data_IF_164639625580
#
_entry.id   IF_164639625580
#
_cell.length_a   1.000
_cell.length_b   1.000
_cell.length_c   1.000
_cell.angle_alpha   90.00
_cell.angle_beta   90.00
_cell.angle_gamma   90.00
#
_symmetry.space_group_name_H-M   'P 1'
#
loop_
_entity.id
_entity.type
_entity.pdbx_description
1 polymer ?
#
# COMPACT_ATOMS: atom_id res chain seq x y z
N UNK A 1 3.53 4.39 -10.46
CA UNK A 1 4.37 3.73 -10.69
C UNK A 1 3.34 2.59 -10.82
N UNK A 2 2.57 1.84 -10.05
CA UNK A 2 1.65 0.74 -10.11
C UNK A 2 0.78 1.21 -11.61
N UNK A 3 -0.10 2.13 -11.09
CA UNK A 3 -0.83 2.55 -11.95
C UNK A 3 -0.50 2.97 -13.58
N UNK A 4 0.81 3.09 -13.22
CA UNK A 4 1.67 3.45 -15.36
C UNK A 4 1.37 2.30 -16.13
N UNK A 5 2.10 1.08 -15.12
CA UNK A 5 2.40 -0.38 -15.59
C UNK A 5 1.14 -0.42 -16.02
N UNK A 6 -0.01 -1.04 -15.45
CA UNK A 6 -1.27 -1.07 -15.64
C UNK A 6 -1.86 -0.39 -16.84
N UNK A 7 -2.02 0.89 -16.82
CA UNK A 7 -2.06 1.68 -18.20
C UNK A 7 -1.41 1.17 -19.18
N UNK A 8 0.23 0.88 -19.36
CA UNK A 8 0.57 0.04 -20.70
C UNK A 8 0.51 -0.71 -20.48
N UNK A 9 0.02 -2.03 -19.91
CA UNK A 9 0.06 -3.57 -20.30
C UNK A 9 -1.38 -3.58 -20.46
N UNK A 10 -2.52 -2.75 -20.39
CA UNK A 10 -3.75 -2.91 -21.03
C UNK A 10 -4.10 -1.96 -22.36
N UNK A 11 -3.36 -0.81 -22.48
CA UNK A 11 -4.34 0.13 -23.52
C UNK A 11 -4.10 -0.38 -24.52
N UNK A 12 -3.37 -1.46 -24.99
CA UNK A 12 -3.86 -1.66 -26.34
C UNK A 12 -3.86 -3.70 -26.45
N UNK A 13 -4.71 -3.65 -25.46
CA UNK A 13 -5.66 -4.94 -24.86
C UNK A 13 -7.03 -5.37 -26.05
N UNK A 14 -7.23 -6.31 -26.98
CA UNK A 14 -8.22 -6.47 -27.52
C UNK A 14 -9.57 -6.95 -26.46
N UNK A 15 -10.43 -6.91 -27.42
CA UNK A 15 -11.64 -7.28 -26.68
C UNK A 15 -11.49 -8.53 -26.28
N UNK A 16 -11.13 -9.98 -27.02
CA UNK A 16 -10.81 -11.38 -26.77
C UNK A 16 -9.54 -11.24 -26.20
N UNK A 17 -8.73 -10.55 -25.73
CA UNK A 17 -7.71 -10.53 -25.06
C UNK A 17 -8.43 -9.93 -23.45
N UNK A 18 -9.23 -9.41 -23.78
CA UNK A 18 -9.62 -8.45 -22.22
C UNK A 18 -10.60 -9.91 -21.64
N UNK A 19 -11.61 -10.45 -22.32
CA UNK A 19 -12.45 -11.33 -21.94
C UNK A 19 -11.64 -12.81 -21.52
N UNK A 20 -10.57 -13.17 -22.51
CA UNK A 20 -9.99 -14.81 -22.34
C UNK A 20 -8.91 -14.20 -21.13
N UNK A 21 -8.65 -13.47 -20.70
CA UNK A 21 -8.02 -13.06 -19.51
C UNK A 21 -8.79 -12.55 -17.89
N UNK A 22 -10.12 -12.77 -18.54
CA UNK A 22 -11.46 -12.88 -16.79
C UNK A 22 -11.29 -10.92 -16.73
N UNK A 23 -10.95 -9.86 -17.52
CA UNK A 23 -10.62 -8.57 -16.99
C UNK A 23 -12.01 -7.59 -17.44
N UNK A 24 -12.84 -8.38 -18.32
CA UNK A 24 -13.94 -8.02 -18.68
C UNK A 24 -14.59 -7.14 -17.33
N UNK A 25 -14.80 -7.83 -16.15
CA UNK A 25 -15.44 -7.35 -15.30
C UNK A 25 -15.20 -5.63 -15.05
N UNK A 26 -13.74 -5.47 -15.06
CA UNK A 26 -12.93 -3.92 -15.08
C UNK A 26 -12.85 -3.16 -15.80
N UNK A 27 -13.07 -4.06 -16.96
CA UNK A 27 -13.33 -2.84 -18.14
C UNK A 27 -14.93 -2.41 -18.47
N UNK A 28 -15.98 -3.19 -17.96
CA UNK A 28 -17.34 -2.66 -17.81
C UNK A 28 -18.07 -0.95 -17.65
N UNK A 29 -16.80 -0.64 -16.61
CA UNK A 29 -17.44 0.35 -15.84
C UNK A 29 -16.20 1.63 -16.58
N UNK A 30 -15.56 1.16 -16.36
CA UNK A 30 -13.67 2.00 -16.11
C UNK A 30 -13.41 1.64 -17.68
N UNK A 31 -13.83 1.70 -19.09
CA UNK A 31 -12.62 1.09 -20.15
C UNK A 31 -11.00 1.72 -20.11
N UNK A 32 -10.79 3.12 -19.57
CA UNK A 32 -9.11 3.29 -19.69
C UNK A 32 -9.28 4.35 -18.25
N UNK A 33 -10.40 4.12 -17.31
CA UNK A 33 -9.65 4.91 -15.96
C UNK A 33 -9.34 3.56 -15.13
N UNK A 34 -7.71 3.66 -13.89
CA UNK A 34 -7.48 3.07 -13.25
C UNK A 34 -8.13 3.32 -11.92
N UNK A 35 -8.96 2.75 -11.28
CA UNK A 35 -9.18 2.84 -9.76
C UNK A 35 -8.73 2.25 -8.81
N UNK A 36 -8.42 2.72 -7.36
CA UNK A 36 -7.92 2.13 -6.49
C UNK A 36 -9.04 0.93 -5.99
N UNK A 37 -8.83 -0.38 -6.06
CA UNK A 37 -9.70 -0.95 -5.78
C UNK A 37 -8.87 -2.69 -4.80
N UNK A 38 -9.35 -2.59 -3.99
CA UNK A 38 -8.83 -3.63 -2.56
C UNK A 38 -8.71 -5.23 -3.35
N UNK A 39 -8.14 -5.86 -3.25
CA UNK A 39 -7.92 -7.31 -3.76
C UNK A 39 -9.40 -8.40 -3.52
N UNK A 40 -10.06 -7.96 -2.63
CA UNK A 40 -11.93 -8.07 -2.03
C UNK A 40 -12.59 -7.26 -2.78
N UNK A 41 -12.44 -6.78 -3.96
CA UNK A 41 -13.39 -5.44 -4.84
C UNK A 41 -13.66 -4.80 -4.32
N UNK A 42 -13.40 -3.87 -2.95
CA UNK A 42 -13.77 -3.03 -2.04
C UNK A 42 -13.23 -1.93 -2.72
N UNK A 43 -13.84 -0.79 -2.96
CA UNK A 43 -13.34 0.33 -3.92
C UNK A 43 -12.30 1.19 -2.61
N UNK A 44 -11.28 2.23 -3.09
CA UNK A 44 -11.02 2.88 -1.89
C UNK A 44 -12.01 3.53 -1.40
N UNK A 45 -12.26 4.10 0.07
CA UNK A 45 -12.72 5.02 0.78
C UNK A 45 -11.99 5.73 1.72
N UNK A 46 -11.72 7.21 1.85
CA UNK A 46 -11.50 7.50 3.27
C UNK A 46 -11.83 7.10 4.57
N UNK A 47 -13.29 6.77 4.60
CA UNK A 47 -13.56 6.36 5.69
C UNK A 47 -12.98 5.09 6.45
N UNK A 48 -12.11 4.36 5.68
CA UNK A 48 -11.12 3.26 6.01
C UNK A 48 -10.44 2.94 6.56
N UNK A 49 -9.73 4.44 6.57
CA UNK A 49 -8.33 4.92 6.92
C UNK A 49 -8.63 5.16 8.89
N UNK A 50 -7.56 3.65 9.03
CA UNK A 50 -7.69 3.59 10.77
C UNK A 50 -6.70 4.51 11.70
N UNK A 51 -6.75 5.26 11.29
CA UNK A 51 -5.72 6.16 12.54
C UNK A 51 -6.32 6.84 13.56
N UNK A 52 -5.82 6.71 14.45
CA UNK A 52 -6.28 6.64 15.85
C UNK A 52 -5.92 7.71 16.62
N UNK A 53 -5.15 8.40 15.72
CA UNK A 53 -4.34 9.96 16.87
C UNK A 53 -3.36 9.36 18.02
N UNK A 54 -3.15 8.21 18.20
CA UNK A 54 -2.16 7.82 19.02
C UNK A 54 -1.37 7.23 17.90
N UNK A 55 0.10 7.96 18.43
CA UNK A 55 1.51 7.71 17.73
C UNK A 55 1.74 6.38 17.67
N UNK A 56 1.99 5.60 18.77
CA UNK A 56 2.39 4.28 19.01
C UNK A 56 1.75 3.31 17.82
N UNK A 57 0.44 3.17 18.39
CA UNK A 57 -0.75 2.60 17.78
C UNK A 57 -0.40 2.52 16.19
N UNK A 58 -0.61 4.32 15.79
CA UNK A 58 -0.31 4.68 14.26
C UNK A 58 0.73 4.09 13.85
N UNK A 59 1.79 4.33 14.17
CA UNK A 59 3.02 3.84 14.28
C UNK A 59 3.51 2.51 13.83
N UNK A 60 3.00 1.66 14.59
CA UNK A 60 2.76 -0.04 14.56
C UNK A 60 2.04 -0.50 13.49
N UNK A 61 1.02 0.02 13.08
CA UNK A 61 0.27 -0.07 11.46
C UNK A 61 1.10 0.12 11.06
N UNK A 62 1.67 1.47 10.42
CA UNK A 62 2.35 2.05 9.00
C UNK A 62 3.64 0.53 9.16
N UNK A 63 4.69 0.37 10.26
CA UNK A 63 5.32 -1.38 10.00
C UNK A 63 4.42 -2.26 10.03
N UNK A 64 3.22 -2.58 10.26
CA UNK A 64 2.23 -3.42 9.31
C UNK A 64 2.31 -3.72 8.07
N UNK A 65 1.88 -2.69 8.02
CA UNK A 65 1.32 -1.88 6.43
C UNK A 65 2.55 -2.03 5.39
N UNK A 66 4.14 -1.81 5.78
CA UNK A 66 5.03 -2.02 5.06
C UNK A 66 5.67 -3.41 4.67
N UNK A 67 5.15 -3.92 5.73
CA UNK A 67 5.69 -5.39 5.84
C UNK A 67 4.95 -5.98 5.19
N UNK A 68 3.23 -5.83 4.98
CA UNK A 68 2.38 -6.14 4.16
C UNK A 68 2.61 -5.87 2.34
N UNK A 69 3.29 -4.83 2.29
CA UNK A 69 3.62 -4.22 0.85
C UNK A 69 4.54 -5.04 -0.05
N UNK A 70 5.71 -5.45 1.59
CA UNK A 70 6.72 -6.06 0.54
C UNK A 70 6.29 -7.22 0.31
N UNK A 71 5.79 -8.49 1.36
CA UNK A 71 5.37 -9.53 0.69
C UNK A 71 4.31 -9.60 -0.71
N UNK A 72 3.45 -8.86 -0.69
CA UNK A 72 2.67 -8.31 -1.87
C UNK A 72 3.92 -8.59 -3.13
N UNK A 73 4.75 -7.55 -3.17
CA UNK A 73 5.54 -7.24 -3.90
C UNK A 73 6.33 -8.71 -4.23
N UNK A 74 6.72 -9.36 -3.11
CA UNK A 74 7.17 -11.16 -2.72
C UNK A 74 6.36 -12.08 -3.99
N UNK A 75 5.34 -11.56 -3.87
CA UNK A 75 4.07 -12.86 -4.41
C UNK A 75 3.98 -12.51 -6.03
N UNK A 76 4.14 -11.10 -5.99
CA UNK A 76 4.00 -11.02 -8.03
C UNK A 76 5.23 -10.93 -8.42
N UNK A 77 6.55 -11.10 -7.67
CA UNK A 77 7.93 -11.31 -8.71
C UNK A 77 8.18 -12.94 -8.90
N UNK A 78 6.91 -13.40 -7.99
CA UNK A 78 6.77 -15.41 -8.14
C UNK A 78 5.92 -15.91 -9.04
N UNK A 79 4.83 -14.90 -9.59
CA UNK A 79 3.78 -15.03 -10.35
C UNK A 79 4.69 -14.44 -12.02
N UNK A 80 5.25 -12.95 -11.67
CA UNK A 80 5.49 -12.74 -13.13
C UNK A 80 6.77 -12.89 -13.71
N UNK A 81 6.87 -13.33 -15.09
CA UNK A 81 7.87 -13.71 -15.84
C UNK A 81 8.41 -12.32 -16.42
N UNK A 82 7.04 -11.34 -16.27
CA UNK A 82 7.72 -10.22 -17.07
C UNK A 82 8.71 -9.31 -16.91
N UNK A 83 10.09 -8.92 -17.23
CA UNK A 83 11.23 -8.32 -16.95
C UNK A 83 10.95 -6.82 -16.63
N UNK A 84 10.30 -6.18 -17.34
CA UNK A 84 9.63 -4.77 -17.25
C UNK A 84 8.83 -4.68 -16.08
N UNK A 85 7.74 -5.89 -15.93
CA UNK A 85 6.80 -5.69 -14.42
C UNK A 85 7.92 -5.64 -13.37
N UNK A 86 9.23 -6.81 -13.19
CA UNK A 86 9.72 -7.70 -12.47
C UNK A 86 10.66 -6.37 -11.90
N UNK A 87 11.25 -5.50 -12.72
CA UNK A 87 12.45 -4.40 -12.43
C UNK A 87 11.53 -3.46 -11.68
N UNK A 88 10.22 -2.99 -11.78
CA UNK A 88 9.26 -2.21 -11.10
C UNK A 88 9.17 -2.61 -9.59
N UNK A 89 8.88 -3.79 -9.92
CA UNK A 89 8.70 -4.39 -8.63
C UNK A 89 9.35 -4.40 -7.86
N UNK A 90 10.75 -4.83 -7.88
CA UNK A 90 11.55 -4.84 -7.50
C UNK A 90 12.09 -3.81 -6.71
N UNK A 91 11.72 -2.59 -7.00
CA UNK A 91 12.10 -1.18 -6.63
C UNK A 91 11.67 -1.28 -5.76
N UNK A 92 9.71 -0.66 -6.02
CA UNK A 92 8.79 -0.68 -5.13
C UNK A 92 9.57 -1.71 -3.37
N UNK A 93 9.77 -2.84 -4.29
CA UNK A 93 10.04 -3.49 -2.71
C UNK A 93 10.98 -3.25 -1.81
N UNK A 94 12.40 -2.83 -2.41
CA UNK A 94 13.36 -2.48 -1.91
C UNK A 94 12.92 -0.88 -0.94
N UNK A 95 11.95 -0.38 -1.95
CA UNK A 95 11.51 0.84 -0.82
C UNK A 95 10.63 0.91 0.59
N UNK A 96 10.25 -0.77 0.43
CA UNK A 96 9.67 -0.88 1.81
C UNK A 96 10.39 -1.21 2.71
N UNK A 97 11.54 -1.52 2.31
CA UNK A 97 12.84 -2.21 3.40
C UNK A 97 13.12 -0.63 4.40
N UNK A 98 13.41 0.48 3.27
CA UNK A 98 13.47 2.21 3.77
C UNK A 98 11.89 2.89 4.67
N UNK A 99 11.13 2.15 4.19
CA UNK A 99 9.82 3.08 5.11
C UNK A 99 9.69 1.97 6.37
N UNK A 100 10.11 1.04 6.40
CA UNK A 100 10.16 0.42 7.57
C UNK A 100 10.53 0.81 8.42
N UNK A 101 12.30 1.08 8.00
CA UNK A 101 12.86 1.41 9.24
C UNK A 101 12.72 2.82 9.27
N UNK A 102 11.99 3.92 8.53
CA UNK A 102 11.75 5.14 9.00
C UNK A 102 10.54 4.77 9.99
N UNK A 103 9.54 4.11 10.02
CA UNK A 103 8.55 3.95 10.96
C UNK A 103 8.85 3.73 12.10
N UNK A 104 9.85 2.24 12.18
CA UNK A 104 10.50 1.81 12.97
C UNK A 104 11.40 2.60 14.23
N UNK A 105 12.14 3.59 13.15
CA UNK A 105 12.95 4.73 14.02
C UNK A 105 12.45 5.94 14.56
N UNK A 106 10.73 5.99 13.77
CA UNK A 106 9.92 7.15 14.59
C UNK A 106 9.10 6.24 15.62
N UNK A 107 8.57 5.27 16.00
CA UNK A 107 8.38 4.25 16.88
C UNK A 107 9.07 4.18 18.25
N UNK A 108 10.39 4.25 17.72
CA UNK A 108 11.90 4.43 18.66
C UNK A 108 12.14 5.35 19.67
N UNK A 109 12.00 6.55 18.54
CA UNK A 109 12.01 7.63 18.87
C UNK A 109 10.74 8.13 19.96
N UNK A 110 9.69 8.02 19.73
CA UNK A 110 8.27 8.08 20.72
C UNK A 110 8.31 7.74 21.65
N UNK A 111 8.79 5.68 22.09
CA UNK A 111 8.78 5.69 23.06
C UNK A 111 10.18 6.24 23.95
N UNK A 112 10.86 6.37 23.40
CA UNK A 112 12.24 6.57 24.49
C UNK A 112 11.64 8.59 25.33
N UNK A 113 11.05 9.17 24.30
CA UNK A 113 10.28 9.74 24.68
C UNK A 113 9.10 10.11 25.73
N UNK A 114 8.30 9.03 25.51
CA UNK A 114 7.25 8.51 26.23
C UNK A 114 8.18 8.15 27.45
N UNK A 115 8.89 7.23 27.58
CA UNK A 115 9.90 6.52 28.65
C UNK A 115 10.59 7.97 29.55
N UNK A 116 11.31 8.63 28.57
CA UNK A 116 12.20 9.90 29.31
C UNK A 116 11.71 11.08 30.27
N UNK A 117 10.08 11.22 30.06
CA UNK A 117 9.58 12.36 30.52
C UNK A 117 7.89 11.68 31.78
N UNK A 118 7.73 10.23 31.56
CA UNK A 118 6.61 9.65 31.96
C UNK A 118 4.93 10.90 31.16
N UNK A 119 5.45 11.39 29.96
CA UNK A 119 4.36 12.09 29.28
C UNK A 119 3.38 10.47 28.80
N UNK A 120 2.46 11.12 29.50
CA UNK A 120 1.07 10.15 28.56
C UNK A 120 1.15 11.25 27.35
N UNK A 121 0.79 10.54 25.80
CA UNK A 121 0.65 11.80 25.18
C UNK A 121 -1.06 12.18 25.31
N UNK A 122 -0.94 12.87 25.80
CA UNK A 122 -1.82 13.94 25.49
C UNK A 122 -2.49 14.37 24.57
N UNK A 123 -4.10 13.82 24.32
CA UNK A 123 -4.59 14.20 23.04
C UNK A 123 -5.33 15.59 23.27
N UNK A 124 -4.95 16.46 22.62
CA UNK A 124 -5.70 17.87 23.09
C UNK A 124 -7.17 17.66 22.82
N UNK A 125 -7.49 16.87 22.14
CA UNK A 125 -9.04 16.67 22.02
C UNK A 125 -9.92 16.32 23.07
N UNK A 126 -9.46 15.08 24.12
CA UNK A 126 -9.71 14.66 24.98
C UNK A 126 -9.25 15.67 26.66
N UNK A 127 -8.39 16.45 26.30
CA UNK A 127 -7.72 16.87 27.48
C UNK A 127 -7.90 18.25 27.73
N UNK A 128 -8.99 18.32 27.83
CA UNK A 128 -9.72 20.08 28.03
C UNK A 128 -9.98 20.30 29.48
#
# INVERSE_FOLDING_TARGET
MIGAIVHQLTRNLTEDQIRSAGFDAYFVDHTAGIYPTAASGSPWNAAGIGVKGDLIADLTEDLAAEQKARVTYDNILRLSDDPDVNDVIKFLREREIVHFQRFGEGLRLAKDKMDAKNLYFVNPSFDR
#
